data_IF_111987010569
#
_entry.id   IF_111987010569
#
_cell.length_a   1.000
_cell.length_b   1.000
_cell.length_c   1.000
_cell.angle_alpha   90.00
_cell.angle_beta   90.00
_cell.angle_gamma   90.00
#
_symmetry.space_group_name_H-M   'P 1'
#
loop_
_entity.id
_entity.type
_entity.pdbx_description
1 polymer ?
#
# COMPACT_ATOMS: atom_id res chain seq x y z
N UNK A 1 15.21 -30.25 3.67
CA UNK A 1 16.48 -29.62 4.02
C UNK A 1 16.22 -30.45 5.42
N UNK A 2 17.75 -30.28 6.26
CA UNK A 2 17.89 -30.82 7.45
C UNK A 2 18.52 -29.52 8.17
N UNK A 3 16.94 -29.35 9.17
CA UNK A 3 16.94 -28.02 9.95
C UNK A 3 17.99 -27.52 10.57
N UNK A 4 19.31 -28.17 10.86
CA UNK A 4 20.65 -27.55 11.22
C UNK A 4 20.91 -27.03 9.68
N UNK A 5 20.80 -27.13 9.09
CA UNK A 5 21.25 -26.54 7.25
C UNK A 5 20.44 -24.92 7.12
N UNK A 6 19.20 -25.09 7.70
CA UNK A 6 18.34 -24.11 7.65
C UNK A 6 18.86 -22.93 8.62
N UNK A 7 18.85 -23.23 9.91
CA UNK A 7 18.87 -22.55 11.08
C UNK A 7 20.79 -21.90 10.48
N UNK A 8 21.26 -22.60 10.04
CA UNK A 8 22.99 -22.37 9.61
C UNK A 8 22.32 -21.06 8.45
N UNK A 9 21.70 -21.33 7.46
CA UNK A 9 22.03 -19.97 6.56
C UNK A 9 21.29 -18.71 7.13
N UNK A 10 19.67 -18.69 7.83
CA UNK A 10 19.22 -18.06 8.54
C UNK A 10 20.11 -17.16 9.68
N UNK A 11 20.90 -18.21 10.39
CA UNK A 11 21.96 -17.45 10.93
C UNK A 11 22.92 -16.36 10.61
N UNK A 12 23.63 -16.93 9.13
CA UNK A 12 24.19 -16.08 8.45
C UNK A 12 23.85 -14.91 7.74
N UNK A 13 22.44 -15.24 7.14
CA UNK A 13 21.59 -14.39 6.83
C UNK A 13 22.13 -13.28 7.66
N UNK A 14 21.12 -13.22 8.82
CA UNK A 14 20.80 -12.43 9.97
C UNK A 14 22.43 -11.81 10.02
N UNK A 15 23.69 -12.47 10.59
CA UNK A 15 24.79 -11.26 10.23
C UNK A 15 25.00 -11.01 9.21
N UNK A 16 23.99 -10.88 8.17
CA UNK A 16 24.51 -9.96 7.09
C UNK A 16 25.37 -10.56 6.50
N UNK A 17 26.49 -11.96 6.57
CA UNK A 17 27.11 -13.12 6.16
C UNK A 17 26.56 -13.48 4.69
N UNK A 18 26.06 -12.30 3.50
CA UNK A 18 25.55 -13.04 2.69
C UNK A 18 26.55 -13.84 1.31
N UNK A 19 27.80 -13.78 1.44
CA UNK A 19 29.12 -14.52 0.87
C UNK A 19 28.77 -15.75 1.18
N UNK A 20 28.91 -15.78 2.50
CA UNK A 20 28.52 -17.20 2.76
C UNK A 20 27.49 -17.84 3.00
N UNK A 21 26.78 -17.66 2.77
CA UNK A 21 25.10 -17.77 2.92
C UNK A 21 24.50 -18.32 1.49
N UNK A 22 25.07 -17.13 0.81
CA UNK A 22 24.40 -17.70 -0.91
C UNK A 22 25.95 -18.74 -1.53
N UNK A 23 26.93 -18.61 -1.29
CA UNK A 23 27.69 -19.91 -1.55
C UNK A 23 26.93 -21.31 -1.43
N UNK A 24 26.47 -21.64 0.14
CA UNK A 24 25.88 -22.40 0.77
C UNK A 24 24.60 -22.97 -0.01
N UNK A 25 24.08 -21.67 -0.48
CA UNK A 25 23.08 -22.02 -1.21
C UNK A 25 23.33 -22.59 -2.78
N UNK A 26 23.96 -22.09 -3.01
CA UNK A 26 24.66 -22.53 -4.62
C UNK A 26 24.82 -24.15 -4.38
N UNK A 27 25.86 -24.58 -3.24
CA UNK A 27 26.11 -25.86 -3.04
C UNK A 27 25.06 -26.53 -2.51
N UNK A 28 23.64 -26.41 -2.17
CA UNK A 28 22.74 -27.15 -1.97
C UNK A 28 21.86 -27.44 -3.02
N UNK A 29 21.43 -26.60 -4.02
CA UNK A 29 20.56 -26.55 -5.10
C UNK A 29 21.54 -27.30 -5.92
N UNK A 30 22.94 -27.03 -6.16
CA UNK A 30 23.58 -28.07 -7.02
C UNK A 30 23.57 -29.40 -6.81
N UNK A 31 23.33 -29.80 -5.28
CA UNK A 31 23.66 -31.24 -4.75
C UNK A 31 21.99 -31.91 -4.90
N UNK A 32 20.97 -31.26 -4.62
CA UNK A 32 19.88 -31.27 -4.61
C UNK A 32 18.73 -30.54 -5.11
N UNK A 33 18.03 -30.21 -6.08
CA UNK A 33 17.13 -29.32 -6.54
C UNK A 33 15.48 -29.44 -5.82
N UNK A 34 15.56 -30.45 -5.24
CA UNK A 34 14.45 -30.58 -4.65
C UNK A 34 14.47 -29.88 -2.97
N UNK A 35 15.58 -29.37 -2.45
CA UNK A 35 15.52 -28.25 -1.76
C UNK A 35 15.49 -26.38 -2.22
N UNK A 36 14.99 -26.13 -3.40
CA UNK A 36 14.22 -25.28 -4.26
C UNK A 36 13.40 -24.60 -3.18
N UNK A 37 12.36 -24.70 -2.86
CA UNK A 37 10.91 -24.85 -2.36
C UNK A 37 11.62 -24.06 -0.80
N UNK A 38 12.20 -24.88 0.12
CA UNK A 38 12.76 -24.52 1.51
C UNK A 38 13.68 -23.26 1.51
N UNK A 39 14.28 -22.85 0.03
CA UNK A 39 15.30 -22.18 0.08
C UNK A 39 14.60 -20.81 -0.38
N UNK A 40 13.94 -21.04 -1.36
CA UNK A 40 12.92 -19.95 -1.37
C UNK A 40 12.30 -19.37 -0.07
N UNK A 41 11.62 -20.08 0.42
CA UNK A 41 11.11 -20.10 2.15
C UNK A 41 11.61 -19.04 3.11
N UNK A 42 13.64 -19.53 2.71
CA UNK A 42 14.06 -18.86 4.02
C UNK A 42 14.67 -17.71 3.40
N UNK A 43 14.61 -17.39 1.73
CA UNK A 43 15.16 -16.27 1.43
C UNK A 43 13.81 -15.24 1.48
N UNK A 44 12.74 -15.17 1.38
CA UNK A 44 11.73 -14.93 1.39
C UNK A 44 11.59 -14.46 2.58
N UNK A 45 11.50 -15.11 3.77
CA UNK A 45 11.39 -14.88 5.36
C UNK A 45 12.43 -13.71 5.79
N UNK A 46 13.91 -14.14 5.39
CA UNK A 46 14.74 -13.05 5.60
C UNK A 46 14.66 -12.18 5.10
N UNK A 47 14.12 -11.80 3.53
CA UNK A 47 13.71 -10.51 2.92
C UNK A 47 12.92 -9.67 3.60
N UNK A 48 11.36 -10.40 3.53
CA UNK A 48 10.41 -9.63 4.61
C UNK A 48 11.33 -8.98 5.50
N UNK A 49 11.58 -9.81 6.68
CA UNK A 49 12.67 -9.56 8.04
C UNK A 49 13.73 -8.15 7.87
N UNK A 50 14.14 -8.28 6.65
CA UNK A 50 14.78 -6.70 6.61
C UNK A 50 14.18 -5.98 6.06
N UNK A 51 12.99 -5.94 5.82
CA UNK A 51 11.75 -4.43 5.61
C UNK A 51 11.46 -4.39 6.70
N UNK A 52 10.99 -4.70 7.83
CA UNK A 52 10.49 -4.87 8.66
C UNK A 52 11.87 -3.96 9.66
N UNK A 53 12.59 -4.17 9.50
CA UNK A 53 14.09 -3.46 10.38
C UNK A 53 14.76 -2.39 9.11
N UNK A 54 13.60 -1.86 8.19
CA UNK A 54 14.10 -0.99 7.15
C UNK A 54 15.00 -0.79 6.71
N UNK A 55 16.06 -1.94 6.50
CA UNK A 55 17.17 -2.27 5.96
C UNK A 55 16.97 -3.17 4.43
N UNK A 56 16.70 -2.49 3.87
CA UNK A 56 15.96 -2.01 2.05
C UNK A 56 17.42 -2.66 1.13
N UNK A 57 18.42 -2.61 1.44
CA UNK A 57 19.55 -2.64 0.78
C UNK A 57 20.05 -4.18 1.12
N UNK A 58 20.02 -4.64 2.50
CA UNK A 58 20.34 -5.92 2.73
C UNK A 58 18.99 -7.09 2.18
N UNK A 59 17.84 -6.45 2.22
CA UNK A 59 16.15 -6.73 1.61
C UNK A 59 16.57 -7.44 0.12
N UNK A 60 17.03 -5.86 -0.65
CA UNK A 60 17.18 -6.10 -1.86
C UNK A 60 18.32 -6.92 -2.14
N UNK A 61 19.58 -7.37 -1.45
CA UNK A 61 20.47 -8.26 -2.20
C UNK A 61 19.50 -10.02 -2.08
N UNK A 62 18.93 -10.06 -1.21
CA UNK A 62 17.90 -11.54 -0.66
C UNK A 62 17.39 -11.41 -2.25
N UNK A 63 16.44 -10.93 -2.37
CA UNK A 63 15.31 -11.04 -3.59
C UNK A 63 16.49 -11.17 -4.91
N UNK A 64 17.36 -10.22 -4.90
CA UNK A 64 18.38 -10.52 -5.96
C UNK A 64 18.65 -11.78 -6.42
N UNK A 65 19.01 -12.48 -4.47
CA UNK A 65 19.25 -14.30 -4.83
C UNK A 65 18.21 -15.02 -5.51
N UNK A 66 16.81 -14.86 -4.53
CA UNK A 66 15.69 -15.43 -5.01
C UNK A 66 15.21 -15.39 -6.88
N UNK A 67 15.93 -14.36 -6.92
CA UNK A 67 15.53 -14.06 -8.69
C UNK A 67 16.02 -14.79 -9.48
N UNK A 68 17.56 -15.86 -9.22
CA UNK A 68 18.36 -16.87 -9.57
C UNK A 68 17.58 -18.01 -9.53
N UNK A 69 16.94 -18.42 -8.38
CA UNK A 69 16.17 -19.52 -8.17
C UNK A 69 14.65 -19.49 -8.45
N UNK A 70 13.42 -18.55 -7.92
CA UNK A 70 12.14 -18.44 -8.51
C UNK A 70 12.17 -16.94 -8.97
N UNK A 71 12.39 -17.06 -10.45
CA UNK A 71 12.09 -15.79 -11.11
C UNK A 71 10.77 -15.15 -10.40
N UNK A 72 10.03 -15.58 -10.82
CA UNK A 72 8.31 -14.80 -10.47
C UNK A 72 8.42 -14.52 -9.22
N UNK A 73 8.48 -14.73 -8.19
CA UNK A 73 8.74 -14.35 -6.35
C UNK A 73 9.68 -13.46 -6.27
N UNK A 74 11.08 -13.51 -6.73
CA UNK A 74 11.74 -12.42 -6.81
C UNK A 74 11.92 -11.03 -7.59
N UNK A 75 11.19 -11.12 -8.98
CA UNK A 75 11.43 -10.35 -9.42
C UNK A 75 9.72 -9.56 -8.70
N UNK A 76 8.64 -10.06 -8.07
CA UNK A 76 7.77 -9.72 -7.13
C UNK A 76 8.36 -8.76 -6.24
N UNK A 77 9.06 -9.79 -5.61
CA UNK A 77 8.85 -9.16 -4.10
C UNK A 77 10.31 -8.10 -3.68
N UNK A 78 11.42 -8.23 -5.18
CA UNK A 78 11.85 -6.66 -4.96
C UNK A 78 11.55 -5.73 -5.79
N UNK A 79 9.91 -5.65 -6.38
CA UNK A 79 9.33 -4.97 -7.13
C UNK A 79 8.17 -4.31 -6.10
N UNK A 80 7.95 -4.94 -4.85
CA UNK A 80 7.51 -4.66 -3.61
C UNK A 80 8.35 -3.79 -3.02
N UNK A 81 10.14 -4.00 -2.86
CA UNK A 81 11.34 -3.39 -1.94
C UNK A 81 11.02 -1.78 -2.90
N UNK A 82 11.42 -1.57 -3.98
CA UNK A 82 11.49 -0.66 -4.35
C UNK A 82 10.10 0.18 -4.42
N UNK A 83 8.99 -0.31 -4.27
CA UNK A 83 8.04 0.45 -4.45
C UNK A 83 7.65 1.49 -2.78
N UNK A 84 8.67 0.74 -1.68
CA UNK A 84 8.42 0.49 -0.28
C UNK A 84 9.53 1.68 0.04
N UNK A 85 10.42 2.55 -1.05
CA UNK A 85 11.42 3.28 -0.95
C UNK A 85 11.41 4.07 -2.37
N UNK A 86 10.31 4.31 -2.63
CA UNK A 86 9.61 5.66 -3.58
C UNK A 86 10.34 5.16 -4.83
N UNK A 87 10.91 4.42 -5.61
CA UNK A 87 11.74 4.28 -6.22
C UNK A 87 10.71 3.74 -7.69
N UNK A 88 9.58 4.10 -7.92
CA UNK A 88 8.41 3.99 -8.48
C UNK A 88 8.81 3.03 -10.33
N UNK A 89 9.81 3.46 -10.82
CA UNK A 89 10.37 3.25 -12.10
C UNK A 89 10.72 1.98 -11.54
N UNK A 90 11.55 1.19 -10.87
CA UNK A 90 11.97 0.17 -10.74
C UNK A 90 11.17 -1.25 -9.92
N UNK A 91 10.09 -0.78 -9.32
CA UNK A 91 9.19 -0.73 -9.29
C UNK A 91 8.72 -1.79 -9.93
N UNK A 92 7.98 -1.20 -10.97
CA UNK A 92 7.34 -1.16 -12.28
C UNK A 92 8.01 -1.83 -13.43
N UNK A 93 9.67 -1.85 -13.63
CA UNK A 93 10.01 -2.56 -13.70
C UNK A 93 10.18 -3.90 -13.74
N UNK A 94 10.42 -4.16 -12.45
CA UNK A 94 10.25 -5.41 -11.75
C UNK A 94 9.28 -6.18 -11.47
N UNK A 95 7.93 -5.24 -11.65
CA UNK A 95 6.76 -6.00 -11.08
C UNK A 95 6.47 -6.36 -12.88
N UNK A 96 6.47 -6.14 -14.09
CA UNK A 96 6.88 -6.06 -15.22
C UNK A 96 7.46 -7.47 -15.29
N UNK A 97 8.56 -7.70 -14.90
CA UNK A 97 9.24 -9.24 -15.34
C UNK A 97 8.79 -9.92 -14.54
N UNK A 98 7.82 -9.86 -13.39
CA UNK A 98 7.42 -11.34 -12.42
C UNK A 98 6.16 -11.30 -13.91
N UNK A 99 5.60 -10.39 -14.56
CA UNK A 99 4.87 -10.69 -15.53
C UNK A 99 5.04 -11.32 -16.32
N UNK A 100 7.02 -10.96 -16.83
CA UNK A 100 7.13 -11.61 -18.15
C UNK A 100 7.64 -13.44 -17.60
N UNK A 101 7.65 -13.81 -16.36
CA UNK A 101 7.90 -14.89 -15.91
C UNK A 101 6.89 -15.82 -15.78
N UNK A 102 5.69 -15.41 -15.81
CA UNK A 102 4.00 -15.92 -15.51
C UNK A 102 3.08 -15.20 -14.62
N UNK A 103 3.38 -14.06 -13.25
CA UNK A 103 2.62 -13.85 -12.41
C UNK A 103 2.12 -13.01 -13.05
N UNK A 104 0.76 -13.03 -13.07
CA UNK A 104 -0.13 -12.69 -13.66
C UNK A 104 -1.29 -12.71 -12.24
N UNK A 105 -1.18 -12.49 -11.46
CA UNK A 105 -1.57 -12.41 -9.97
C UNK A 105 -2.16 -10.49 -10.00
N UNK A 106 -3.51 -10.62 -9.33
CA UNK A 106 -3.88 -8.97 -9.05
C UNK A 106 -2.90 -8.01 -8.54
N UNK A 107 -2.43 -9.07 -7.43
CA UNK A 107 -1.86 -8.09 -6.67
C UNK A 107 -0.65 -7.22 -7.59
N UNK A 108 0.16 -8.05 -8.72
CA UNK A 108 1.15 -7.28 -9.46
C UNK A 108 0.44 -6.01 -10.21
N UNK A 109 -0.77 -6.04 -10.59
CA UNK A 109 -1.21 -5.20 -11.15
C UNK A 109 -1.78 -4.12 -10.33
N UNK A 110 -2.12 -4.33 -8.59
CA UNK A 110 -2.21 -3.67 -8.11
C UNK A 110 -1.03 -2.82 -7.69
N UNK A 111 0.36 -3.15 -7.43
CA UNK A 111 1.03 -2.40 -6.82
C UNK A 111 2.10 -1.81 -8.35
N UNK A 112 1.95 -2.05 -9.26
CA UNK A 112 2.11 -0.99 -10.11
C UNK A 112 1.20 0.06 -10.63
N UNK A 113 -0.18 -0.30 -9.94
CA UNK A 113 -0.95 0.94 -9.95
C UNK A 113 -0.53 2.04 -8.86
N UNK A 114 0.38 1.39 -7.97
CA UNK A 114 0.38 2.34 -6.41
C UNK A 114 1.77 2.64 -6.84
N UNK A 115 2.47 2.08 -7.43
CA UNK A 115 3.80 2.95 -8.25
C UNK A 115 3.19 4.19 -8.88
N UNK A 116 2.01 4.42 -10.07
CA UNK A 116 1.68 5.19 -10.74
C UNK A 116 1.44 6.34 -9.84
N UNK A 117 0.44 5.84 -8.85
CA UNK A 117 -0.34 6.93 -7.95
C UNK A 117 0.70 7.42 -6.81
N UNK A 118 1.40 7.02 -6.42
CA UNK A 118 2.73 7.60 -5.74
C UNK A 118 3.50 8.92 -7.00
N UNK A 119 3.57 8.55 -8.24
CA UNK A 119 3.86 9.25 -8.92
C UNK A 119 3.05 10.31 -9.51
N UNK A 120 1.54 10.19 -9.32
CA UNK A 120 0.54 11.29 -9.69
C UNK A 120 0.31 10.92 -10.93
N UNK A 121 0.47 10.14 -11.87
CA UNK A 121 0.33 9.53 -12.81
C UNK A 121 -0.66 8.47 -13.08
N UNK A 122 -2.10 9.22 -12.67
CA UNK A 122 -3.52 8.54 -12.07
C UNK A 122 -3.75 8.28 -13.51
N UNK A 123 -3.57 8.15 -14.41
CA UNK A 123 -4.06 7.94 -16.01
C UNK A 123 -3.44 6.21 -16.33
N UNK A 124 -2.43 6.10 -15.79
CA UNK A 124 -1.74 4.46 -15.60
C UNK A 124 -2.33 3.62 -14.24
N UNK A 125 -2.11 4.49 -13.72
CA UNK A 125 -2.97 3.89 -12.29
C UNK A 125 -3.87 3.20 -12.30
N UNK A 126 -5.01 4.20 -12.65
CA UNK A 126 -6.25 3.16 -13.29
C UNK A 126 -6.12 2.47 -14.30
N UNK A 127 -5.20 2.39 -15.48
CA UNK A 127 -5.74 1.08 -16.48
C UNK A 127 -5.00 -0.36 -15.54
N UNK A 128 -3.79 0.12 -14.50
CA UNK A 128 -3.56 -1.50 -13.70
C UNK A 128 -4.08 -1.87 -12.33
N UNK A 129 -5.12 -0.51 -11.73
CA UNK A 129 -5.83 -1.09 -10.76
C UNK A 129 -7.08 -1.34 -11.20
N UNK A 130 -7.54 -1.01 -12.30
CA UNK A 130 -8.79 -1.75 -12.92
C UNK A 130 -8.26 -3.47 -13.33
N UNK A 131 -7.08 -3.44 -13.95
CA UNK A 131 -6.78 -4.93 -13.95
C UNK A 131 -6.72 -5.34 -13.04
N UNK A 132 -6.22 -5.13 -12.16
CA UNK A 132 -6.46 -5.54 -10.06
C UNK A 132 -7.82 -5.61 -10.48
N UNK A 133 -8.45 -4.99 -10.31
CA UNK A 133 -10.42 -5.37 -9.86
C UNK A 133 -10.78 -6.08 -11.13
N UNK A 134 -10.13 -6.63 -11.92
CA UNK A 134 -10.99 -7.73 -13.07
C UNK A 134 -10.37 -8.66 -12.80
N UNK A 135 -9.21 -9.00 -12.33
CA UNK A 135 -8.69 -10.41 -11.77
C UNK A 135 -9.22 -10.66 -10.12
N UNK A 136 -8.98 -9.81 -9.04
CA UNK A 136 -9.75 -10.32 -8.07
C UNK A 136 -10.37 -8.86 -7.55
N UNK A 137 -11.90 -8.61 -7.32
CA UNK A 137 -12.30 -7.93 -6.77
C UNK A 137 -12.09 -8.19 -5.09
N UNK A 138 -11.57 -7.09 -4.67
CA UNK A 138 -11.36 -7.08 -3.04
C UNK A 138 -11.07 -5.63 -1.89
N UNK A 139 -11.27 -5.32 -0.99
CA UNK A 139 -11.01 -4.33 -0.59
C UNK A 139 -9.46 -3.42 -0.94
N UNK A 140 -8.57 -3.76 -0.78
CA UNK A 140 -7.47 -2.97 -1.42
C UNK A 140 -7.30 -2.88 -3.09
N UNK A 141 -7.70 -3.23 -3.77
CA UNK A 141 -8.30 -3.13 -4.97
C UNK A 141 -8.83 -1.93 -5.32
N UNK A 142 -10.04 -2.25 -4.62
CA UNK A 142 -11.45 -1.45 -5.11
C UNK A 142 -10.88 0.58 -4.17
N UNK A 143 -10.38 -0.22 -2.85
CA UNK A 143 -9.86 1.37 -2.38
C UNK A 143 -8.85 2.11 -3.09
N UNK A 144 -7.89 1.41 -3.76
CA UNK A 144 -6.83 1.83 -4.20
C UNK A 144 -7.29 2.39 -6.05
N UNK A 145 -7.86 1.77 -6.19
CA UNK A 145 -8.45 2.34 -7.67
C UNK A 145 -9.62 4.16 -7.36
N UNK A 146 -9.96 3.54 -6.02
CA UNK A 146 -10.76 5.06 -5.97
C UNK A 146 -10.36 6.16 -5.71
N UNK A 147 -9.15 5.93 -5.54
CA UNK A 147 -7.58 6.96 -4.88
C UNK A 147 -7.38 7.46 -6.44
N UNK A 148 -7.02 6.84 -7.18
CA UNK A 148 -6.75 6.69 -8.61
C UNK A 148 -7.66 7.65 -9.66
N UNK A 149 -9.43 7.61 -8.89
CA UNK A 149 -9.94 8.33 -9.46
C UNK A 149 -9.74 9.63 -8.48
N UNK A 150 -9.95 9.77 -7.57
CA UNK A 150 -9.72 10.83 -6.27
C UNK A 150 -8.47 12.02 -7.28
N UNK A 151 -7.21 11.32 -7.47
CA UNK A 151 -6.49 12.23 -7.87
C UNK A 151 -6.50 12.98 -9.62
N UNK A 152 -7.67 12.07 -10.13
CA UNK A 152 -8.37 12.92 -11.33
C UNK A 152 -9.43 13.23 -11.07
N UNK A 153 -9.89 13.92 -9.84
CA UNK A 153 -11.00 14.61 -9.61
C UNK A 153 -12.19 13.84 -9.80
N UNK A 154 -12.19 12.73 -10.87
CA UNK A 154 -13.46 11.82 -10.77
C UNK A 154 -14.43 11.43 -9.77
N UNK A 155 -14.85 12.20 -9.26
CA UNK A 155 -15.90 11.69 -8.24
C UNK A 155 -16.68 11.05 -8.19
N UNK A 156 -17.34 10.86 -9.22
CA UNK A 156 -18.55 9.77 -9.65
C UNK A 156 -17.80 8.28 -9.61
N UNK A 157 -16.30 7.94 -10.19
CA UNK A 157 -15.96 6.74 -10.05
C UNK A 157 -15.28 6.41 -8.51
N UNK A 158 -14.48 7.96 -8.07
CA UNK A 158 -14.06 7.70 -6.59
C UNK A 158 -15.47 7.13 -5.75
N UNK A 159 -16.50 7.82 -5.91
CA UNK A 159 -17.38 7.06 -5.25
C UNK A 159 -17.96 5.87 -5.21
N UNK A 160 -17.90 5.33 -6.70
CA UNK A 160 -18.61 4.35 -6.61
C UNK A 160 -17.61 3.39 -6.28
N UNK A 161 -16.00 3.34 -6.44
CA UNK A 161 -15.10 2.46 -6.04
C UNK A 161 -14.96 2.40 -4.84
N UNK A 162 -15.08 3.28 -3.87
CA UNK A 162 -14.63 3.27 -2.55
C UNK A 162 -15.80 2.74 -1.53
N UNK A 163 -17.17 3.35 -2.46
CA UNK A 163 -18.22 2.24 -1.94
C UNK A 163 -18.21 0.59 -1.99
N UNK A 164 -17.55 0.57 -2.76
CA UNK A 164 -17.65 -1.14 -3.03
C UNK A 164 -16.37 -1.76 -2.74
N UNK A 165 -14.98 -0.94 -1.59
CA UNK A 165 -14.35 -1.61 -0.77
C UNK A 165 -15.00 -1.23 0.56
N UNK A 166 -15.59 -0.14 0.62
CA UNK A 166 -16.29 -0.14 2.08
C UNK A 166 -17.44 -0.90 2.44
N UNK A 167 -17.90 -1.80 1.41
CA UNK A 167 -18.99 -3.09 1.47
C UNK A 167 -18.30 -4.08 1.62
N UNK A 168 -17.02 -4.22 1.08
CA UNK A 168 -16.36 -5.59 2.07
C UNK A 168 -16.32 -5.38 3.60
N UNK A 169 -14.96 -3.92 3.60
CA UNK A 169 -14.76 -3.82 4.72
C UNK A 169 -14.67 -2.25 4.94
N UNK A 170 -15.67 -1.81 5.75
CA UNK A 170 -15.63 -0.12 6.33
C UNK A 170 -14.30 -0.30 7.13
N UNK A 171 -13.69 1.00 6.70
CA UNK A 171 -12.28 1.45 7.08
C UNK A 171 -12.73 3.02 6.99
N UNK A 172 -12.05 3.51 8.33
CA UNK A 172 -11.78 5.21 8.56
C UNK A 172 -11.73 5.70 7.01
N UNK A 173 -10.04 5.60 7.00
CA UNK A 173 -9.60 6.70 5.78
C UNK A 173 -10.06 5.95 4.56
N UNK A 174 -11.24 4.89 3.89
CA UNK A 174 -12.03 4.84 2.66
C UNK A 174 -13.24 5.79 2.84
N UNK A 175 -13.97 5.72 4.31
CA UNK A 175 -15.05 6.84 4.34
C UNK A 175 -14.61 8.11 4.40
N UNK A 176 -13.47 8.36 5.07
CA UNK A 176 -13.11 9.77 4.67
C UNK A 176 -12.48 10.30 3.47
N UNK A 177 -12.43 9.20 2.27
CA UNK A 177 -11.76 9.39 1.23
C UNK A 177 -13.48 9.62 0.70
N UNK A 178 -14.30 9.09 0.91
CA UNK A 178 -15.54 9.26 0.49
C UNK A 178 -16.62 10.69 0.51
N UNK A 179 -15.93 10.89 2.15
CA UNK A 179 -16.59 12.81 2.07
C UNK A 179 -15.94 13.39 1.38
N UNK A 180 -14.42 13.23 1.15
CA UNK A 180 -13.79 14.27 0.48
C UNK A 180 -14.23 14.09 -0.85
N UNK A 181 -14.91 13.49 -1.26
CA UNK A 181 -15.24 13.11 -2.86
C UNK A 181 -16.40 13.91 -3.25
N UNK A 182 -17.76 13.75 -1.61
CA UNK A 182 -18.94 14.28 -1.73
C UNK A 182 -18.58 15.65 -1.49
N UNK A 183 -17.70 16.36 -0.86
CA UNK A 183 -16.86 17.56 -0.79
C UNK A 183 -16.86 18.50 -2.04
N UNK A 184 -16.26 17.60 -2.60
CA UNK A 184 -15.26 18.20 -4.30
C UNK A 184 -16.34 18.24 -5.03
N UNK A 185 -17.88 17.62 -4.73
CA UNK A 185 -19.40 17.37 -5.24
C UNK A 185 -20.08 18.15 -4.67
N UNK A 186 -19.68 19.58 -3.73
CA UNK A 186 -20.29 20.58 -2.90
C UNK A 186 -21.50 19.97 -2.50
N UNK A 187 -21.86 18.29 -2.09
CA UNK A 187 -22.60 17.75 -1.22
C UNK A 187 -22.21 17.51 0.03
N UNK A 188 -22.43 18.46 0.74
CA UNK A 188 -21.67 18.68 2.15
C UNK A 188 -22.72 17.91 3.24
N UNK A 189 -24.10 17.26 2.66
CA UNK A 189 -24.97 16.52 3.68
C UNK A 189 -23.77 15.04 3.84
N UNK A 190 -24.12 14.67 2.62
CA UNK A 190 -23.05 13.29 2.10
C UNK A 190 -21.95 13.18 2.94
N UNK A 191 -20.95 14.68 2.68
CA UNK A 191 -19.45 14.37 2.95
C UNK A 191 -19.77 14.71 4.88
N UNK A 192 -20.78 15.34 5.34
CA UNK A 192 -20.86 15.37 6.45
C UNK A 192 -20.98 13.74 7.04
N UNK A 193 -21.95 13.38 6.57
CA UNK A 193 -22.49 11.83 7.47
C UNK A 193 -20.99 11.04 6.72
N UNK A 194 -20.00 10.88 5.78
CA UNK A 194 -19.02 9.97 5.70
C UNK A 194 -17.85 10.34 6.50
N UNK A 195 -17.76 11.71 6.92
CA UNK A 195 -16.73 12.17 7.90
C UNK A 195 -17.11 11.86 8.94
N UNK A 196 -18.39 11.75 9.51
CA UNK A 196 -19.19 11.40 10.39
C UNK A 196 -19.06 9.83 11.25
N UNK A 197 -19.24 8.90 10.23
CA UNK A 197 -18.98 7.70 10.22
C UNK A 197 -17.17 7.25 10.00
N UNK A 198 -16.66 7.84 9.26
CA UNK A 198 -15.21 8.10 9.50
C UNK A 198 -14.53 8.20 10.93
N UNK A 199 -14.98 9.43 11.65
CA UNK A 199 -14.43 9.93 13.04
C UNK A 199 -15.48 9.16 14.30
N UNK A 200 -16.18 8.58 13.83
CA UNK A 200 -16.51 7.31 14.69
C UNK A 200 -16.02 5.69 15.10
N UNK A 201 -15.41 5.49 13.60
CA UNK A 201 -14.44 4.28 13.52
C UNK A 201 -13.26 5.00 13.77
N UNK A 202 -12.70 6.06 14.02
CA UNK A 202 -11.29 6.37 14.35
C UNK A 202 -11.31 7.94 15.26
N UNK A 203 -11.25 8.43 16.06
CA UNK A 203 -11.74 9.63 17.10
C UNK A 203 -10.59 10.27 17.25
N UNK A 204 -9.41 9.57 16.80
CA UNK A 204 -8.18 10.34 16.91
C UNK A 204 -7.79 10.77 14.84
N UNK A 205 -8.78 10.53 14.67
CA UNK A 205 -8.18 11.18 13.09
C UNK A 205 -8.64 12.56 12.80
N UNK A 206 -7.50 13.31 13.06
CA UNK A 206 -7.72 14.90 12.67
C UNK A 206 -8.52 15.22 11.53
N UNK A 207 -7.66 14.60 10.52
CA UNK A 207 -8.37 15.39 9.24
C UNK A 207 -10.03 14.97 8.75
N UNK A 208 -10.79 13.73 9.36
CA UNK A 208 -12.03 13.62 9.21
C UNK A 208 -12.99 14.51 9.85
N UNK A 209 -12.21 15.24 11.31
CA UNK A 209 -12.60 16.30 12.15
C UNK A 209 -12.90 17.49 11.16
N UNK A 210 -11.55 17.77 10.49
CA UNK A 210 -11.30 19.34 9.67
C UNK A 210 -12.22 19.43 8.69
N UNK A 211 -12.21 18.22 7.88
CA UNK A 211 -13.26 18.26 6.30
C UNK A 211 -14.35 18.45 7.13
N UNK A 212 -15.01 17.24 8.40
CA UNK A 212 -16.33 18.00 8.46
C UNK A 212 -16.41 19.40 8.90
N UNK A 213 -16.14 19.83 9.38
CA UNK A 213 -15.95 21.24 9.67
C UNK A 213 -16.48 22.22 9.02
N UNK A 214 -15.59 21.99 7.85
CA UNK A 214 -15.67 22.75 6.40
C UNK A 214 -16.91 22.32 5.60
N UNK A 215 -17.13 21.25 5.85
CA UNK A 215 -18.49 21.00 5.31
C UNK A 215 -20.01 21.40 6.32
N UNK A 216 -19.68 21.71 7.64
CA UNK A 216 -20.57 22.18 8.49
C UNK A 216 -20.53 24.14 8.08
N UNK A 217 -19.43 24.30 8.11
CA UNK A 217 -19.45 25.67 7.26
C UNK A 217 -20.02 26.12 6.34
N UNK A 218 -19.64 25.26 5.52
CA UNK A 218 -20.69 25.05 4.18
C UNK A 218 -21.96 25.52 3.84
N UNK A 219 -22.29 24.72 5.25
CA UNK A 219 -23.79 24.36 5.77
C UNK A 219 -24.56 25.29 6.48
N UNK A 220 -23.84 26.28 6.96
CA UNK A 220 -24.13 27.49 8.03
C UNK A 220 -24.04 27.10 9.44
N UNK A 221 -23.74 25.61 9.70
CA UNK A 221 -23.64 24.99 11.10
C UNK A 221 -22.12 25.33 12.01
N UNK A 222 -22.35 26.62 12.00
CA UNK A 222 -20.68 27.30 12.52
C UNK A 222 -20.46 26.55 14.19
N UNK A 223 -21.55 26.29 14.94
CA UNK A 223 -21.64 26.29 16.27
C UNK A 223 -20.67 24.12 16.37
N UNK A 224 -20.86 23.25 15.25
CA UNK A 224 -20.56 22.40 14.95
C UNK A 224 -19.15 22.39 13.92
N UNK A 225 -18.99 23.37 13.26
CA UNK A 225 -17.95 23.67 12.60
C UNK A 225 -16.83 23.95 13.68
N UNK A 226 -16.80 24.89 14.52
CA UNK A 226 -16.25 25.25 15.53
C UNK A 226 -15.60 24.04 16.33
N UNK A 227 -16.83 23.40 17.17
CA UNK A 227 -16.35 22.14 17.74
C UNK A 227 -14.99 21.26 16.85
N UNK A 228 -15.43 20.69 15.75
CA UNK A 228 -14.75 19.94 15.06
C UNK A 228 -13.16 20.39 14.65
N UNK A 229 -13.19 21.83 14.55
CA UNK A 229 -11.99 22.94 13.94
C UNK A 229 -11.29 22.62 15.90
N UNK A 230 -11.63 22.72 16.47
CA UNK A 230 -11.07 22.44 17.64
C UNK A 230 -10.55 21.21 18.01
N UNK A 231 -11.43 19.99 17.64
CA UNK A 231 -11.05 18.59 17.83
C UNK A 231 -10.17 18.61 16.84
N UNK A 232 -9.76 18.27 15.65
CA UNK A 232 -8.75 18.25 14.97
C UNK A 232 -7.13 19.34 15.95
N UNK A 233 -7.60 20.45 16.17
CA UNK A 233 -6.08 21.20 16.64
C UNK A 233 -6.13 20.43 18.19
N UNK A 234 -6.79 19.73 18.53
CA UNK A 234 -6.79 18.94 20.28
C UNK A 234 -6.26 17.89 19.58
N UNK A 235 -5.93 16.95 18.39
CA UNK A 235 -5.16 15.71 17.77
C UNK A 235 -3.93 16.31 17.32
N UNK A 236 -4.20 17.03 16.22
CA UNK A 236 -2.79 17.54 15.75
C UNK A 236 -2.41 18.81 15.63
N UNK A 237 -1.59 19.72 16.71
CA UNK A 237 -1.38 20.84 16.24
C UNK A 237 -1.02 21.72 14.48
N UNK A 238 -1.09 20.88 14.01
CA UNK A 238 -0.54 21.51 12.59
C UNK A 238 -2.33 22.16 12.35
N UNK A 239 -3.04 21.72 12.29
CA UNK A 239 -4.38 22.02 12.39
C UNK A 239 -4.40 24.02 12.84
N UNK A 240 -4.11 24.11 13.78
CA UNK A 240 -3.67 25.32 14.53
C UNK A 240 -3.41 26.50 13.60
N UNK A 241 -2.80 26.01 12.64
CA UNK A 241 -2.17 27.67 11.15
C UNK A 241 -3.28 27.43 10.44
N UNK A 242 -4.03 26.63 10.42
CA UNK A 242 -5.60 26.63 9.37
C UNK A 242 -6.48 27.82 9.69
N UNK A 243 -6.44 28.32 8.58
CA UNK A 243 -7.60 29.67 8.46
C UNK A 243 -8.67 29.53 9.46
N UNK A 244 -8.95 28.49 9.85
CA UNK A 244 -10.20 28.01 10.89
C UNK A 244 -9.87 27.34 12.25
N UNK A 245 -8.38 27.12 12.61
CA UNK A 245 -8.24 26.37 13.57
C UNK A 245 -7.83 27.07 14.76
N UNK A 246 -8.33 28.51 15.38
CA UNK A 246 -8.22 29.27 16.38
C UNK A 246 -9.56 30.19 16.89
#
# INVERSE_FOLDING_TARGET
>A
MEQATTDKIEALLKEKNFFEAFEMIDEILKKNEDEKDDIVEILEESGENFIDEEDNESSEKIFKKEILIEPVNGYYNIGLVYLNINRNDDAISNLKKSIDYGNNSADVSKFMGMAYLNDEDYDHAIIHLNKSVSIEENFDNNHYLGLAYMGKEDYDNTIKFLNRACDIKENYETLHYLGLAYLGKEDYNNAINFFTKSVERNKDFSDAYYYRGLAYYATEKEKEATNDYKKACEINEEYLDMPYGG
#
